data_IF_737404370468
#
_entry.id   IF_737404370468
#
_cell.length_a   1.000
_cell.length_b   1.000
_cell.length_c   1.000
_cell.angle_alpha   90.00
_cell.angle_beta   90.00
_cell.angle_gamma   90.00
#
_symmetry.space_group_name_H-M   'P 1'
#
loop_
_entity.id
_entity.type
_entity.pdbx_description
1 polymer ?
#
# COMPACT_ATOMS: atom_id res chain seq x y z
N UNK A 1 11.97 -4.22 -26.16
CA UNK A 1 12.22 -4.10 -24.52
C UNK A 1 11.28 -3.43 -24.43
N UNK A 2 10.53 -3.62 -23.06
CA UNK A 2 9.04 -2.94 -22.70
C UNK A 2 9.82 -2.18 -21.83
N UNK A 3 9.42 -0.72 -22.11
CA UNK A 3 9.65 0.40 -21.29
C UNK A 3 9.67 0.26 -19.73
N UNK A 4 10.48 0.12 -18.95
CA UNK A 4 10.48 -0.26 -17.19
C UNK A 4 9.43 0.63 -16.76
N UNK A 5 8.53 -0.54 -15.52
CA UNK A 5 7.28 0.34 -14.96
C UNK A 5 7.86 0.86 -13.44
N UNK A 6 8.06 1.59 -13.00
CA UNK A 6 8.45 1.98 -11.58
C UNK A 6 7.27 2.54 -10.81
N UNK A 7 7.43 1.86 -9.98
CA UNK A 7 6.11 2.38 -8.65
C UNK A 7 7.00 3.12 -7.23
N UNK A 8 6.89 4.08 -6.95
CA UNK A 8 7.06 4.72 -5.52
C UNK A 8 6.23 4.41 -4.53
N UNK A 9 6.21 3.29 -3.32
CA UNK A 9 5.04 2.56 -2.61
C UNK A 9 5.55 3.24 -1.63
N UNK A 10 4.48 4.36 -0.94
CA UNK A 10 4.30 4.98 0.44
C UNK A 10 3.57 4.73 1.08
N UNK A 11 3.36 4.59 2.66
CA UNK A 11 2.36 4.64 3.74
C UNK A 11 2.21 5.21 4.99
N UNK A 12 1.27 5.47 5.36
CA UNK A 12 1.41 5.75 7.15
C UNK A 12 1.85 6.98 7.47
N UNK A 13 1.17 8.15 6.12
CA UNK A 13 2.26 9.43 6.95
C UNK A 13 1.77 9.79 8.10
N UNK A 14 0.43 9.38 8.35
CA UNK A 14 0.00 9.64 9.71
C UNK A 14 0.03 11.49 10.27
N UNK A 15 -0.39 11.90 9.34
CA UNK A 15 -0.27 13.33 9.36
C UNK A 15 -1.25 14.17 10.80
N UNK A 16 -0.10 14.65 11.39
CA UNK A 16 -0.68 14.60 13.21
C UNK A 16 0.22 14.97 13.68
N UNK A 17 0.15 14.65 15.26
CA UNK A 17 1.54 15.05 15.79
C UNK A 17 2.40 14.01 15.94
N UNK A 18 2.70 12.75 15.31
CA UNK A 18 3.57 11.98 14.95
C UNK A 18 4.12 12.63 13.30
N UNK A 19 3.60 13.32 12.60
CA UNK A 19 4.45 13.80 11.51
C UNK A 19 5.50 14.50 11.64
N UNK A 20 6.25 14.15 10.35
CA UNK A 20 7.92 15.01 10.22
C UNK A 20 7.66 15.52 9.03
N UNK A 21 7.54 16.78 8.82
CA UNK A 21 7.73 17.46 7.26
C UNK A 21 9.35 17.59 6.89
N UNK A 22 10.14 16.99 7.72
CA UNK A 22 11.43 16.64 7.28
C UNK A 22 11.93 15.38 6.25
N UNK A 23 11.07 14.22 6.93
CA UNK A 23 10.93 13.47 6.13
C UNK A 23 9.99 13.23 4.81
N UNK A 24 9.06 14.40 5.02
CA UNK A 24 8.40 14.33 3.64
C UNK A 24 9.19 15.29 2.74
N UNK A 25 9.90 16.16 2.94
CA UNK A 25 11.08 16.64 2.06
C UNK A 25 12.06 15.63 1.24
N UNK A 26 12.77 14.85 2.12
CA UNK A 26 13.71 14.09 1.97
C UNK A 26 12.81 12.79 0.49
N UNK A 27 11.00 12.53 1.27
CA UNK A 27 10.44 12.03 0.10
C UNK A 27 10.51 12.38 -1.62
N UNK A 28 10.11 13.59 -1.30
CA UNK A 28 9.96 14.35 -2.36
C UNK A 28 11.02 14.30 -3.66
N UNK A 29 12.79 14.46 -2.75
CA UNK A 29 13.85 14.54 -3.14
C UNK A 29 14.24 13.00 -4.30
N UNK A 30 13.34 12.00 -3.06
CA UNK A 30 13.71 10.68 -3.62
C UNK A 30 12.82 10.19 -4.86
N UNK A 31 11.65 10.96 -4.76
CA UNK A 31 10.56 11.07 -5.85
C UNK A 31 11.22 11.14 -6.76
N UNK A 32 11.50 12.69 -6.91
CA UNK A 32 12.48 13.40 -7.91
C UNK A 32 13.04 12.74 -8.43
N UNK A 33 14.15 12.10 -8.41
CA UNK A 33 14.91 11.12 -8.57
C UNK A 33 14.91 10.12 -8.96
N UNK A 34 13.85 9.36 -8.61
CA UNK A 34 12.83 7.92 -8.89
C UNK A 34 12.15 8.49 -10.38
N UNK A 35 12.06 9.51 -10.53
CA UNK A 35 10.79 9.42 -11.28
C UNK A 35 9.57 8.54 -11.65
N UNK A 36 8.88 8.07 -10.62
CA UNK A 36 8.27 7.20 -10.84
C UNK A 36 6.86 6.88 -11.81
N UNK A 37 6.50 5.74 -12.40
CA UNK A 37 5.22 6.38 -12.98
C UNK A 37 3.92 6.47 -12.62
N UNK A 38 4.06 6.20 -11.64
CA UNK A 38 3.35 6.24 -10.22
C UNK A 38 3.41 5.94 -8.64
N UNK A 39 2.76 6.70 -7.81
CA UNK A 39 2.96 6.61 -6.43
C UNK A 39 1.80 6.15 -6.25
N UNK A 40 1.64 5.15 -5.05
CA UNK A 40 1.14 4.04 -4.36
C UNK A 40 1.23 5.15 -2.93
N UNK A 41 0.30 5.08 -2.10
CA UNK A 41 -0.11 5.59 -0.43
C UNK A 41 -1.34 4.66 -0.02
N UNK A 42 -0.85 3.57 0.81
CA UNK A 42 -0.96 2.45 1.01
C UNK A 42 -2.29 2.67 2.84
N UNK A 43 -2.50 3.30 2.96
CA UNK A 43 -3.41 4.12 3.70
C UNK A 43 -2.82 4.77 4.95
N UNK A 44 -3.30 5.24 5.89
CA UNK A 44 -2.94 5.88 7.78
C UNK A 44 -2.52 7.33 6.88
N UNK A 45 -3.54 7.92 5.91
CA UNK A 45 -2.49 9.31 5.77
C UNK A 45 -2.83 10.36 6.93
N UNK A 46 -3.80 10.04 7.57
CA UNK A 46 -4.24 10.66 9.15
C UNK A 46 -4.07 9.80 10.33
N UNK A 47 -3.47 11.08 11.23
CA UNK A 47 -3.83 10.35 12.71
C UNK A 47 -4.54 9.46 13.24
N UNK A 48 -5.66 10.92 13.17
CA UNK A 48 -7.31 11.00 14.00
C UNK A 48 -8.28 11.80 12.94
N UNK A 49 -8.37 11.06 11.43
CA UNK A 49 -9.26 11.36 10.63
C UNK A 49 -9.28 13.08 10.82
N UNK A 50 -9.12 13.64 11.24
CA UNK A 50 -8.96 15.57 11.64
C UNK A 50 -9.21 16.35 9.97
N UNK A 51 -10.25 17.23 9.70
CA UNK A 51 -10.16 17.37 8.23
C UNK A 51 -8.53 18.00 8.18
N UNK A 52 -8.10 18.97 9.11
CA UNK A 52 -6.85 19.49 9.38
C UNK A 52 -5.78 18.59 9.06
N UNK A 53 -5.47 17.36 9.17
CA UNK A 53 -4.67 16.67 9.06
C UNK A 53 -5.04 15.80 7.91
N UNK A 54 -6.32 16.03 6.91
CA UNK A 54 -6.42 15.59 5.94
C UNK A 54 -6.30 16.54 4.92
N UNK A 55 -6.10 17.95 5.44
CA UNK A 55 -5.64 19.15 4.10
C UNK A 55 -3.95 18.86 4.46
N UNK A 56 -3.24 18.24 5.25
CA UNK A 56 -1.91 18.38 5.56
C UNK A 56 -1.23 17.17 5.14
N UNK A 57 -2.44 16.27 4.35
CA UNK A 57 -1.92 14.79 3.62
C UNK A 57 -2.31 14.98 1.87
N UNK A 58 -3.57 16.28 2.30
CA UNK A 58 -3.66 16.51 0.12
C UNK A 58 -2.47 17.74 -0.05
N UNK A 59 -1.95 18.45 0.82
CA UNK A 59 -0.75 19.19 0.32
C UNK A 59 0.76 18.50 0.12
N UNK A 60 0.70 17.43 1.00
CA UNK A 60 1.81 16.47 0.49
C UNK A 60 1.27 15.53 -0.52
N UNK A 61 0.79 15.51 -1.30
CA UNK A 61 -0.05 13.93 -2.31
C UNK A 61 0.42 15.33 -3.51
N UNK A 62 -0.34 16.71 -2.93
CA UNK A 62 -0.11 17.34 -4.64
C UNK A 62 1.44 17.95 -4.62
N UNK A 63 2.36 17.45 -3.93
CA UNK A 63 3.68 18.04 -4.76
C UNK A 63 4.28 17.00 -5.38
N UNK A 64 3.78 15.89 -5.52
CA UNK A 64 4.28 14.44 -6.99
C UNK A 64 3.63 15.27 -7.91
N UNK A 65 2.95 16.76 -7.91
CA UNK A 65 2.87 16.98 -9.83
C UNK A 65 1.92 16.06 -10.16
N UNK A 66 2.04 16.09 -11.13
CA UNK A 66 1.15 15.21 -12.84
C UNK A 66 1.46 13.42 -12.67
N UNK A 67 2.71 13.08 -11.60
CA UNK A 67 2.32 11.54 -10.89
C UNK A 67 1.34 11.36 -10.65
N UNK A 68 0.40 9.99 -11.40
CA UNK A 68 -0.95 9.42 -10.58
C UNK A 68 -0.06 9.09 -9.40
N UNK A 69 -1.32 9.16 -8.06
CA UNK A 69 -1.15 8.77 -7.13
C UNK A 69 -2.73 7.61 -6.73
N UNK A 70 -2.10 6.72 -6.23
CA UNK A 70 -3.29 5.77 -6.20
C UNK A 70 -3.42 6.12 -4.43
N UNK A 71 -4.30 6.08 -3.47
CA UNK A 71 -4.63 6.20 -2.10
C UNK A 71 -5.73 5.04 -2.01
N UNK A 72 -5.25 4.29 -0.76
CA UNK A 72 -6.49 3.65 0.27
C UNK A 72 -6.56 3.91 1.43
N UNK A 73 -7.72 3.93 1.85
CA UNK A 73 -8.39 4.34 3.56
C UNK A 73 -7.27 3.96 4.14
N UNK A 74 -7.15 4.19 5.43
CA UNK A 74 -6.25 2.96 6.64
C UNK A 74 -7.07 3.17 7.87
N UNK A 75 -7.03 2.44 8.81
CA UNK A 75 -8.17 2.76 10.31
C UNK A 75 -7.73 4.22 11.02
N UNK A 76 -6.63 4.36 10.51
CA UNK A 76 -6.46 5.98 11.35
C UNK A 76 -6.86 7.25 10.59
N UNK A 77 -7.45 6.72 9.57
CA UNK A 77 -8.34 7.32 8.39
C UNK A 77 -9.70 7.65 8.59
N UNK A 78 -10.20 6.90 9.76
CA UNK A 78 -11.57 6.78 10.16
C UNK A 78 -11.00 7.12 11.50
N UNK A 79 -12.47 8.17 12.03
CA UNK A 79 -12.55 8.62 13.40
C UNK A 79 -12.49 7.66 14.65
N UNK A 80 -11.31 7.45 15.22
CA UNK A 80 -11.62 6.65 16.46
C UNK A 80 -12.18 6.62 17.98
N UNK A 81 -12.06 8.18 17.95
CA UNK A 81 -12.56 8.66 19.64
C UNK A 81 -13.68 9.82 19.51
N UNK A 82 -14.11 9.70 18.02
CA UNK A 82 -15.63 10.64 17.91
C UNK A 82 -16.17 9.59 17.17
N UNK A 83 -17.02 8.94 18.43
CA UNK A 83 -17.95 8.05 18.50
C UNK A 83 -19.29 7.98 17.92
N UNK A 84 -19.78 9.30 17.95
CA UNK A 84 -21.04 9.36 16.54
C UNK A 84 -20.38 9.78 15.21
N UNK A 85 -19.35 10.15 14.78
CA UNK A 85 -19.01 10.40 13.78
C UNK A 85 -18.65 8.99 12.87
N UNK A 86 -18.27 8.38 13.95
CA UNK A 86 -17.45 6.71 13.53
C UNK A 86 -19.21 6.04 13.12
N UNK A 87 -19.97 6.03 13.88
CA UNK A 87 -20.73 5.22 13.91
C UNK A 87 -21.68 6.06 13.14
N UNK A 88 -22.04 7.07 12.32
CA UNK A 88 -22.95 7.62 11.60
C UNK A 88 -22.23 7.77 10.17
N UNK A 89 -20.80 8.22 10.26
CA UNK A 89 -20.50 8.38 8.77
C UNK A 89 -19.18 8.65 8.96
N UNK A 90 -18.48 7.00 9.27
CA UNK A 90 -16.95 7.31 9.33
C UNK A 90 -16.34 7.63 8.52
N UNK A 91 -15.96 7.50 7.27
CA UNK A 91 -15.73 8.11 6.28
C UNK A 91 -16.34 9.33 5.64
N UNK A 92 -16.51 10.18 6.21
CA UNK A 92 -17.40 11.10 5.79
C UNK A 92 -15.97 12.38 5.13
N UNK A 93 -14.97 12.22 6.28
CA UNK A 93 -13.90 13.14 5.85
C UNK A 93 -12.95 12.54 4.71
N UNK A 94 -12.69 11.03 4.90
CA UNK A 94 -11.92 10.38 3.29
C UNK A 94 -12.78 10.66 2.24
N UNK A 95 -14.32 10.79 1.84
CA UNK A 95 -14.74 11.35 0.84
C UNK A 95 -14.71 12.63 0.52
N UNK A 96 -14.86 13.27 1.31
CA UNK A 96 -14.48 14.91 1.28
C UNK A 96 -13.17 15.35 1.01
N UNK A 97 -11.99 14.23 1.14
CA UNK A 97 -10.55 14.83 1.20
C UNK A 97 -10.28 13.49 -0.54
N UNK A 98 -10.91 12.47 -0.55
CA UNK A 98 -10.55 12.04 -2.10
C UNK A 98 -11.53 12.68 -3.12
N UNK A 99 -12.45 13.44 -2.86
CA UNK A 99 -13.46 13.66 -3.69
C UNK A 99 -14.38 12.67 -4.36
N UNK A 100 -14.40 11.68 -4.00
CA UNK A 100 -14.93 10.07 -4.16
C UNK A 100 -16.13 9.85 -3.77
N UNK A 101 -17.02 9.56 -3.81
CA UNK A 101 -17.70 8.39 -3.06
C UNK A 101 -17.44 7.23 -2.58
N UNK A 102 -16.73 6.26 -3.82
CA UNK A 102 -16.25 5.36 -3.76
C UNK A 102 -15.07 5.21 -2.61
N UNK A 103 -15.16 3.92 -2.24
CA UNK A 103 -13.70 3.59 -1.16
C UNK A 103 -13.39 2.57 -2.18
N UNK A 104 -13.39 1.70 -2.27
CA UNK A 104 -12.49 0.76 -3.88
C UNK A 104 -12.44 1.82 -5.03
N UNK A 105 -11.53 1.47 -5.32
CA UNK A 105 -11.28 2.52 -6.75
C UNK A 105 -10.27 1.49 -7.59
N UNK A 106 -10.34 1.74 -8.78
CA UNK A 106 -9.31 0.86 -9.92
C UNK A 106 -8.88 2.63 -10.91
N UNK A 107 -7.32 2.39 -10.45
CA UNK A 107 -6.76 3.30 -11.37
C UNK A 107 -6.39 2.48 -12.51
N UNK A 108 -6.36 2.91 -13.78
CA UNK A 108 -5.49 2.42 -14.88
C UNK A 108 -4.86 3.45 -15.54
N UNK A 109 -3.22 2.91 -15.35
CA UNK A 109 -1.93 3.65 -16.01
C UNK A 109 -1.06 3.08 -16.91
N UNK A 110 -0.64 3.90 -18.00
CA UNK A 110 0.00 2.99 -19.10
C UNK A 110 0.95 1.70 -18.35
N UNK A 111 0.72 0.31 -18.72
CA UNK A 111 1.51 -0.66 -18.64
C UNK A 111 1.18 -1.33 -17.05
N UNK A 112 -0.12 -1.15 -16.44
CA UNK A 112 -0.52 -1.26 -15.13
C UNK A 112 -1.90 -0.70 -14.65
N UNK A 113 -2.38 -1.94 -13.99
CA UNK A 113 -4.24 -1.82 -13.32
C UNK A 113 -3.85 -1.99 -12.23
N UNK A 114 -4.45 -1.04 -11.03
CA UNK A 114 -4.19 -0.82 -10.01
C UNK A 114 -5.57 -0.64 -9.04
N UNK A 115 -5.77 -1.73 -8.15
CA UNK A 115 -6.97 -1.82 -7.52
C UNK A 115 -6.78 -1.53 -6.10
N UNK A 116 -7.59 -0.69 -5.42
CA UNK A 116 -7.35 -0.20 -4.44
C UNK A 116 -8.89 -0.44 -3.08
N UNK A 117 -8.56 -1.64 -2.48
CA UNK A 117 -9.45 -2.21 -1.58
C UNK A 117 -9.51 -1.42 -0.32
N UNK A 118 -10.78 -0.80 0.07
CA UNK A 118 -10.57 -0.25 1.58
C UNK A 118 -10.58 -1.47 2.45
N UNK A 119 -9.79 -1.74 3.47
CA UNK A 119 -10.04 -2.55 4.27
C UNK A 119 -10.18 -2.17 5.70
N UNK A 120 -10.56 -0.77 6.10
CA UNK A 120 -10.92 -0.07 7.35
C UNK A 120 -12.09 -0.47 7.51
N UNK A 121 -12.44 -0.77 8.81
CA UNK A 121 -13.96 -1.80 9.55
C UNK A 121 -14.41 -0.62 10.71
N UNK A 122 -14.24 0.59 10.77
CA UNK A 122 -14.29 1.01 11.48
C UNK A 122 -15.97 0.83 12.52
N UNK A 123 -16.60 0.26 12.57
CA UNK A 123 -17.70 -0.61 12.53
C UNK A 123 -17.66 -1.85 13.64
N UNK A 124 -16.90 -2.94 12.79
CA UNK A 124 -16.41 -4.11 13.33
C UNK A 124 -14.97 -4.37 13.95
N UNK A 125 -13.91 -4.13 13.20
CA UNK A 125 -12.82 -4.40 13.96
C UNK A 125 -11.81 -3.10 13.38
N UNK A 126 -11.86 -1.84 14.48
CA UNK A 126 -10.64 -1.03 14.20
C UNK A 126 -9.59 -0.97 13.72
N UNK A 127 -8.62 -1.92 14.23
CA UNK A 127 -7.37 -2.42 14.17
C UNK A 127 -7.05 -3.58 13.46
N UNK A 128 -7.88 -4.25 13.37
CA UNK A 128 -7.55 -5.20 12.06
C UNK A 128 -8.10 -5.78 10.99
N UNK A 129 -9.00 -4.24 10.26
CA UNK A 129 -9.37 -3.97 9.03
C UNK A 129 -10.81 -5.56 8.70
N UNK A 130 -11.09 -5.11 7.08
CA UNK A 130 -11.48 -6.55 6.83
C UNK A 130 -11.76 -6.12 5.04
N UNK A 131 -11.41 -7.76 4.62
CA UNK A 131 -12.31 -7.73 3.17
C UNK A 131 -13.31 -8.84 3.02
N UNK A 132 -14.15 -7.99 1.98
CA UNK A 132 -15.41 -9.06 2.19
C UNK A 132 -15.85 -9.62 0.53
N UNK A 133 -17.00 -10.52 0.40
CA UNK A 133 -16.79 -11.06 -1.37
C UNK A 133 -16.97 -9.97 -2.09
N UNK A 134 -18.02 -8.82 -1.82
CA UNK A 134 -17.94 -8.00 -2.88
C UNK A 134 -16.85 -7.16 -3.54
N UNK A 135 -15.81 -6.85 -2.80
CA UNK A 135 -15.02 -6.34 -2.23
C UNK A 135 -13.61 -7.10 -3.14
N UNK A 136 -14.11 -8.81 -3.39
CA UNK A 136 -13.20 -9.89 -4.12
C UNK A 136 -13.56 -9.81 -5.20
N UNK A 137 -15.33 -9.50 -5.04
CA UNK A 137 -15.74 -9.52 -6.77
C UNK A 137 -15.84 -8.33 -7.69
N UNK A 138 -15.36 -7.08 -7.30
CA UNK A 138 -15.05 -5.79 -7.84
C UNK A 138 -13.77 -6.02 -7.91
N UNK A 139 -12.25 -6.95 -7.31
CA UNK A 139 -11.04 -6.71 -7.91
C UNK A 139 -11.08 -7.42 -9.19
N UNK A 140 -11.71 -8.77 -8.87
CA UNK A 140 -11.91 -10.02 -9.87
C UNK A 140 -12.51 -9.02 -11.15
N UNK A 141 -13.49 -8.74 -11.07
CA UNK A 141 -14.09 -7.93 -12.51
C UNK A 141 -13.17 -6.47 -13.18
N UNK A 142 -12.79 -5.99 -12.48
CA UNK A 142 -11.61 -4.68 -12.61
C UNK A 142 -10.42 -5.31 -13.29
N UNK A 143 -9.74 -6.71 -12.92
CA UNK A 143 -8.25 -7.46 -13.50
C UNK A 143 -9.13 -8.53 -14.44
N UNK A 144 -10.27 -8.56 -15.03
CA UNK A 144 -10.87 -9.27 -15.92
C UNK A 144 -10.86 -8.88 -16.75
N UNK A 145 -11.31 -7.66 -16.73
CA UNK A 145 -11.78 -6.05 -17.40
C UNK A 145 -10.59 -5.36 -18.13
N UNK A 146 -9.23 -5.78 -17.92
CA UNK A 146 -8.18 -5.25 -17.68
C UNK A 146 -7.49 -6.05 -19.16
N UNK A 147 -6.44 -4.94 -19.86
CA UNK A 147 -5.35 -6.15 -20.47
C UNK A 147 -4.54 -6.59 -20.19
N UNK A 148 -4.24 -8.10 -20.43
CA UNK A 148 -3.96 -9.02 -20.02
C UNK A 148 -2.46 -8.86 -19.85
N UNK A 149 -1.62 -7.56 -20.56
CA UNK A 149 -0.19 -7.43 -20.57
C UNK A 149 -0.07 -6.22 -19.28
N UNK A 150 -1.00 -5.75 -19.14
CA UNK A 150 -1.09 -4.47 -17.73
C UNK A 150 -0.41 -5.59 -16.07
N UNK A 151 0.74 -5.10 -15.88
CA UNK A 151 0.71 -5.70 -14.47
C UNK A 151 -0.37 -5.31 -13.47
N UNK A 152 -0.72 -5.81 -13.22
CA UNK A 152 -1.69 -6.12 -11.83
C UNK A 152 -1.71 -5.91 -10.54
N UNK A 153 -1.76 -5.01 -10.01
CA UNK A 153 -1.64 -4.24 -8.23
C UNK A 153 -2.80 -4.41 -7.47
N UNK A 154 -2.82 -5.02 -6.69
CA UNK A 154 -3.56 -4.81 -5.76
C UNK A 154 -3.16 -3.82 -4.21
N UNK A 155 -3.66 -2.94 -3.79
CA UNK A 155 -3.53 -2.15 -2.78
C UNK A 155 -4.47 -2.30 -1.28
N UNK A 156 -3.72 -2.44 -0.42
CA UNK A 156 -5.04 -3.17 0.99
C UNK A 156 -4.16 -2.09 1.72
N UNK A 157 -4.54 -1.30 2.79
CA UNK A 157 -4.11 -0.94 3.99
C UNK A 157 -3.47 -2.05 5.24
N UNK A 158 -4.03 -2.98 5.61
CA UNK A 158 -4.49 -4.00 6.56
C UNK A 158 -3.05 -5.24 5.88
N UNK A 159 -2.32 -6.40 7.17
CA UNK A 159 -1.73 -6.91 6.81
C UNK A 159 -2.05 -8.36 6.62
N UNK A 160 -1.49 -9.46 5.85
CA UNK A 160 -1.78 -10.13 5.30
C UNK A 160 -1.28 -11.51 6.56
N UNK A 161 -0.01 -10.94 6.53
CA UNK A 161 1.01 -12.00 7.21
C UNK A 161 1.05 -11.33 8.60
N UNK A 162 1.70 -12.63 9.26
CA UNK A 162 1.67 -12.54 10.97
C UNK A 162 3.15 -11.75 10.88
N UNK A 163 2.91 -10.84 11.70
CA UNK A 163 4.09 -10.11 12.53
C UNK A 163 4.69 -10.18 13.44
N UNK A 164 5.91 -10.91 13.63
CA UNK A 164 6.47 -11.04 14.93
C UNK A 164 5.97 -10.88 16.11
N UNK A 165 5.90 -9.41 16.29
CA UNK A 165 6.00 -8.79 17.80
C UNK A 165 4.48 -8.26 18.31
N UNK A 166 3.62 -8.78 17.26
CA UNK A 166 2.22 -8.83 17.59
C UNK A 166 1.70 -7.18 18.02
N UNK A 167 2.50 -6.45 17.70
CA UNK A 167 2.43 -4.94 17.74
C UNK A 167 1.59 -4.31 16.59
N UNK A 168 1.14 -4.85 15.78
CA UNK A 168 0.18 -4.68 14.53
C UNK A 168 -1.18 -4.99 14.72
N UNK A 169 -1.25 -5.68 15.99
CA UNK A 169 -2.36 -6.90 15.60
C UNK A 169 -2.64 -7.74 14.76
N UNK A 170 -3.82 -8.63 14.61
CA UNK A 170 -4.11 -9.77 14.02
C UNK A 170 -3.86 -9.60 12.32
N UNK A 171 -3.53 -10.19 11.46
CA UNK A 171 -4.00 -10.57 9.87
C UNK A 171 -5.16 -10.18 9.57
N UNK A 172 -5.68 -9.97 8.75
CA UNK A 172 -6.86 -9.94 8.00
C UNK A 172 -7.54 -10.99 7.87
N UNK A 173 -8.68 -10.97 8.61
CA UNK A 173 -9.44 -12.17 8.72
C UNK A 173 -9.77 -13.02 7.59
N UNK A 174 -9.17 -14.43 6.97
CA UNK A 174 -9.22 -15.30 6.21
C UNK A 174 -8.09 -14.35 5.19
N UNK A 175 -7.10 -14.23 5.63
CA UNK A 175 -5.94 -13.63 4.80
C UNK A 175 -5.43 -14.62 3.81
N UNK A 176 -5.70 -16.52 4.12
CA UNK A 176 -4.85 -17.27 2.88
C UNK A 176 -6.07 -17.30 2.08
N UNK A 177 -7.67 -17.31 2.20
CA UNK A 177 -8.38 -17.18 1.10
C UNK A 177 -8.28 -16.00 0.49
N UNK A 178 -7.74 -14.84 0.24
CA UNK A 178 -7.85 -13.70 0.29
C UNK A 178 -6.98 -13.46 -1.01
N UNK A 179 -5.64 -14.26 -0.58
CA UNK A 179 -4.48 -14.02 -0.84
C UNK A 179 -4.34 -15.88 -2.03
N UNK A 180 -5.35 -16.43 -1.84
CA UNK A 180 -5.84 -17.87 -2.59
C UNK A 180 -6.37 -16.79 -4.02
N UNK A 181 -7.73 -16.12 -3.67
CA UNK A 181 -8.23 -15.64 -4.81
C UNK A 181 -7.71 -14.40 -5.85
N UNK A 182 -6.55 -13.50 -4.90
CA UNK A 182 -6.20 -12.56 -5.94
C UNK A 182 -4.80 -13.57 -6.69
N UNK A 183 -4.44 -14.80 -5.94
CA UNK A 183 -3.70 -15.24 -7.38
C UNK A 183 -4.13 -15.93 -8.09
N UNK A 184 -5.50 -16.09 -7.90
CA UNK A 184 -6.47 -16.71 -8.95
C UNK A 184 -6.76 -15.77 -10.18
N UNK A 185 -7.10 -14.63 -9.95
CA UNK A 185 -7.29 -13.23 -10.35
C UNK A 185 -5.75 -12.52 -11.71
N UNK A 186 -4.78 -13.29 -10.94
CA UNK A 186 -3.42 -13.27 -11.59
C UNK A 186 -2.91 -11.46 -11.15
N UNK A 187 -3.26 -11.36 -9.86
CA UNK A 187 -2.52 -10.29 -9.12
C UNK A 187 -0.83 -10.57 -9.40
N UNK A 188 -0.23 -9.39 -9.34
CA UNK A 188 1.28 -9.63 -9.31
C UNK A 188 2.03 -9.27 -8.02
N UNK A 189 1.23 -8.29 -7.77
CA UNK A 189 1.55 -7.74 -6.38
C UNK A 189 0.41 -7.27 -5.48
N UNK A 190 0.73 -7.38 -3.78
CA UNK A 190 -0.05 -7.16 -2.73
C UNK A 190 0.41 -6.11 -2.00
N UNK A 191 -0.01 -4.73 -2.12
CA UNK A 191 0.80 -3.80 -1.25
C UNK A 191 -0.15 -2.94 -0.13
N UNK A 192 0.25 -3.15 0.85
CA UNK A 192 0.08 -2.72 2.19
C UNK A 192 1.19 -1.78 3.07
N UNK A 193 -0.14 -1.42 4.44
CA UNK A 193 1.28 -0.84 5.00
C UNK A 193 0.74 -1.17 6.98
N UNK A 194 0.41 -0.05 7.70
CA UNK A 194 0.14 -0.25 8.69
C UNK A 194 0.57 -0.95 9.95
N UNK A 195 1.42 -1.90 9.53
CA UNK A 195 2.68 -2.50 10.47
C UNK A 195 3.86 -1.51 11.00
N UNK A 196 3.98 -0.74 10.29
CA UNK A 196 4.89 0.82 10.41
C UNK A 196 6.16 0.28 10.20
N UNK A 197 6.61 -0.77 9.50
CA UNK A 197 7.77 -1.29 9.49
C UNK A 197 7.55 -2.17 7.43
N UNK A 198 9.22 -2.31 7.20
CA UNK A 198 8.98 -3.06 5.74
C UNK A 198 8.97 -4.14 6.25
N UNK A 199 8.56 -5.11 5.21
CA UNK A 199 8.03 -6.49 4.79
C UNK A 199 7.94 -6.93 3.77
N UNK A 200 8.78 -7.55 3.51
CA UNK A 200 8.68 -9.03 2.18
C UNK A 200 8.20 -10.02 2.16
N UNK A 201 7.09 -10.25 1.81
CA UNK A 201 6.76 -11.42 1.92
C UNK A 201 6.45 -12.25 1.02
N UNK A 202 6.09 -13.42 0.82
CA UNK A 202 4.97 -14.31 -0.30
C UNK A 202 3.51 -14.65 0.36
N UNK A 203 3.10 -15.11 -0.62
CA UNK A 203 1.29 -15.58 0.10
C UNK A 203 1.74 -17.19 0.76
N UNK A 204 2.30 -17.53 0.31
CA UNK A 204 3.23 -18.73 0.95
C UNK A 204 3.43 -18.79 2.39
N UNK A 205 3.66 -17.25 2.88
CA UNK A 205 3.88 -16.79 4.53
C UNK A 205 2.71 -17.09 5.16
N UNK A 206 2.14 -17.32 4.58
CA UNK A 206 0.40 -17.00 5.26
C UNK A 206 0.43 -18.57 5.81
N UNK A 207 -0.25 -18.79 7.18
CA UNK A 207 -0.51 -20.22 7.44
C UNK A 207 -1.68 -20.26 6.85
N UNK A 208 -1.52 -21.57 5.81
CA UNK A 208 -2.42 -22.19 4.83
C UNK A 208 -3.18 -21.86 3.63
N UNK A 209 -2.26 -20.63 3.23
CA UNK A 209 -1.98 -20.79 1.92
C UNK A 209 -1.26 -21.69 1.02
N UNK A 210 -1.86 -22.42 -0.02
CA UNK A 210 -0.63 -23.21 -0.88
C UNK A 210 0.38 -22.36 -1.53
N UNK A 211 1.32 -23.67 -1.64
CA UNK A 211 2.17 -22.78 -2.72
C UNK A 211 1.76 -22.13 -4.34
N UNK A 212 2.50 -21.91 -5.08
CA UNK A 212 2.73 -21.39 -5.95
C UNK A 212 3.86 -20.98 -7.23
N UNK A 213 3.66 -21.17 -8.16
CA UNK A 213 4.68 -20.95 -9.11
C UNK A 213 4.21 -19.90 -10.19
N UNK A 214 4.52 -19.01 -10.12
CA UNK A 214 5.46 -17.88 -9.34
C UNK A 214 4.50 -17.53 -8.37
N UNK A 215 5.32 -17.43 -6.84
CA UNK A 215 4.78 -17.33 -6.07
C UNK A 215 4.36 -15.48 -5.63
N UNK A 216 2.82 -14.84 -5.34
CA UNK A 216 2.62 -14.02 -5.34
C UNK A 216 3.09 -13.12 -4.28
N UNK A 217 3.98 -12.26 -4.18
CA UNK A 217 4.68 -10.92 -3.39
C UNK A 217 3.50 -10.45 -2.57
N UNK A 218 3.80 -10.27 -1.14
CA UNK A 218 3.03 -9.44 -0.54
C UNK A 218 3.83 -8.37 0.08
N UNK A 219 3.66 -6.90 0.13
CA UNK A 219 4.68 -6.13 0.48
C UNK A 219 4.06 -5.26 1.92
N UNK A 220 4.73 -5.20 2.43
CA UNK A 220 4.41 -3.63 3.31
C UNK A 220 4.98 -2.48 3.60
N UNK A 221 4.78 -1.43 3.23
CA UNK A 221 5.39 -0.42 3.48
C UNK A 221 5.80 0.20 4.90
N UNK A 222 6.30 0.40 5.47
CA UNK A 222 6.76 1.20 7.02
C UNK A 222 6.10 2.97 6.86
N UNK A 223 6.23 3.25 7.91
CA UNK A 223 6.00 4.73 7.80
C UNK A 223 6.81 5.70 6.93
N UNK A 224 6.04 6.47 6.30
CA UNK A 224 7.19 6.88 5.36
C UNK A 224 7.32 8.62 5.71
N UNK A 225 6.72 9.40 6.54
CA UNK A 225 6.26 10.40 6.97
C UNK A 225 6.36 10.75 8.50
N UNK A 226 6.03 9.79 9.13
CA UNK A 226 5.90 9.89 11.09
C UNK A 226 7.01 9.36 11.27
N UNK A 227 6.75 9.79 13.08
CA UNK A 227 7.73 8.89 13.51
C UNK A 227 7.33 7.59 14.49
N UNK A 228 6.57 6.90 13.58
CA UNK A 228 5.65 5.56 13.99
C UNK A 228 6.50 4.52 13.79
N UNK A 229 7.55 4.73 13.31
CA UNK A 229 8.45 3.26 12.46
C UNK A 229 8.66 2.14 13.98
N UNK A 230 7.79 1.11 13.85
CA UNK A 230 8.31 0.13 14.71
C UNK A 230 9.65 -0.78 14.32
N UNK A 231 9.63 -1.91 15.44
CA UNK A 231 10.46 -2.90 15.33
C UNK A 231 11.81 -2.71 15.27
N UNK A 232 12.53 -2.71 14.32
CA UNK A 232 14.13 -2.90 13.61
C UNK A 232 13.73 -1.31 12.71
N UNK A 233 12.55 -0.52 12.58
CA UNK A 233 12.79 0.81 12.03
C UNK A 233 11.87 1.95 13.08
N UNK A 234 12.11 1.54 14.54
CA UNK A 234 11.78 2.66 15.63
C UNK A 234 12.33 3.60 15.10
N UNK A 235 11.29 5.15 14.95
CA UNK A 235 12.07 6.13 14.60
C UNK A 235 12.53 6.15 12.95
N UNK A 236 12.68 5.50 12.57
CA UNK A 236 12.78 5.29 10.71
C UNK A 236 11.71 6.06 9.90
N UNK A 237 11.99 6.53 9.18
CA UNK A 237 10.97 6.23 8.04
C UNK A 237 11.52 5.12 6.61
N UNK A 238 10.33 4.81 6.50
CA UNK A 238 10.67 3.62 5.11
C UNK A 238 9.69 3.99 4.17
N UNK A 239 10.21 3.30 3.34
CA UNK A 239 9.37 3.52 1.40
C UNK A 239 10.00 2.56 0.88
N UNK A 240 9.57 2.43 -0.29
CA UNK A 240 9.75 0.86 -1.72
C UNK A 240 9.83 1.49 -2.89
N UNK A 241 11.02 1.37 -3.38
CA UNK A 241 10.74 1.64 -5.04
C UNK A 241 10.65 0.48 -5.71
N UNK A 242 9.89 0.11 -6.74
CA UNK A 242 9.26 -1.13 -7.35
C UNK A 242 9.53 -0.91 -9.00
N UNK A 243 10.31 -1.65 -9.46
CA UNK A 243 10.60 -1.71 -10.66
C UNK A 243 10.22 -2.92 -11.55
N UNK A 244 9.28 -3.24 -12.30
CA UNK A 244 9.04 -3.97 -13.17
C UNK A 244 9.66 -3.94 -14.80
N UNK A 245 9.92 -5.30 -14.87
CA UNK A 245 10.39 -4.84 -16.38
C UNK A 245 10.74 -6.47 -16.41
N UNK A 246 10.72 -6.79 -17.92
CA UNK A 246 11.60 -8.38 -18.55
C UNK A 246 10.84 -9.77 -17.74
N UNK A 247 9.38 -9.78 -17.28
CA UNK A 247 8.52 -10.51 -16.22
C UNK A 247 8.99 -10.39 -14.89
N UNK A 248 9.88 -9.46 -14.36
CA UNK A 248 10.42 -9.65 -12.93
C UNK A 248 10.09 -8.38 -12.55
N UNK A 249 9.56 -8.29 -11.13
CA UNK A 249 9.47 -7.59 -10.32
C UNK A 249 10.96 -7.05 -9.28
N UNK A 250 11.49 -6.20 -9.20
CA UNK A 250 12.35 -5.79 -8.34
C UNK A 250 12.15 -4.80 -7.47
N UNK A 251 12.08 -5.31 -5.78
CA UNK A 251 11.58 -4.18 -5.19
C UNK A 251 12.89 -3.68 -4.53
N UNK A 252 13.34 -2.10 -4.45
CA UNK A 252 14.01 -1.69 -3.69
C UNK A 252 13.47 -1.01 -2.30
N UNK A 253 13.99 -1.51 -1.12
CA UNK A 253 13.51 -0.51 -0.01
C UNK A 253 14.81 0.62 0.58
N UNK A 254 13.93 1.69 1.08
CA UNK A 254 14.89 3.11 1.05
C UNK A 254 14.57 3.45 2.81
N UNK A 255 15.29 3.45 3.24
CA UNK A 255 15.13 3.72 4.80
C UNK A 255 16.10 5.20 4.70
N UNK A 256 15.36 5.97 5.95
CA UNK A 256 16.11 7.54 6.37
C UNK A 256 15.69 7.11 7.94
N UNK A 257 16.99 7.59 8.70
CA UNK A 257 17.54 8.01 9.98
C UNK A 257 17.08 8.61 10.74
N UNK A 258 16.74 9.25 11.58
CA UNK A 258 16.28 10.07 12.20
C UNK A 258 16.38 10.96 12.05
N UNK A 259 17.83 11.55 12.14
CA UNK A 259 18.58 12.40 11.79
C UNK A 259 18.99 12.72 10.46
N UNK A 260 18.71 11.96 9.60
CA UNK A 260 19.66 11.66 8.33
C UNK A 260 18.66 13.03 6.87
N UNK A 261 19.12 13.22 6.60
CA UNK A 261 18.71 14.23 5.22
C UNK A 261 17.70 13.55 4.15
N UNK A 262 18.09 12.70 3.77
CA UNK A 262 17.78 11.91 2.68
C UNK A 262 17.27 10.31 3.13
N UNK A 263 16.55 9.45 2.56
CA UNK A 263 15.95 8.24 1.89
C UNK A 263 17.55 7.37 1.38
N UNK A 264 17.99 6.33 2.07
CA UNK A 264 19.24 5.39 1.56
C UNK A 264 18.68 4.19 1.12
N UNK A 265 18.92 3.36 -0.26
CA UNK A 265 18.50 2.48 -0.77
C UNK A 265 19.22 1.09 0.45
N UNK A 266 18.26 0.32 0.65
CA UNK A 266 18.36 -0.62 1.20
C UNK A 266 18.91 -2.46 0.22
N UNK A 267 19.48 -3.13 0.43
CA UNK A 267 19.54 -4.07 -0.51
C UNK A 267 18.13 -4.44 -1.12
N UNK A 268 18.08 -4.71 -2.47
CA UNK A 268 17.31 -5.37 -3.79
C UNK A 268 16.59 -6.89 -3.37
N UNK A 269 15.66 -6.89 -3.57
CA UNK A 269 14.69 -7.95 -4.13
C UNK A 269 14.09 -8.45 -4.86
N UNK A 270 14.02 -9.25 -5.51
CA UNK A 270 13.45 -9.84 -6.75
C UNK A 270 12.71 -10.73 -6.86
N UNK A 271 11.41 -10.93 -7.70
CA UNK A 271 10.58 -12.24 -7.73
C UNK A 271 10.44 -12.17 -9.57
N UNK A 272 9.89 -13.58 -10.04
CA UNK A 272 9.06 -13.80 -11.05
C UNK A 272 7.81 -13.40 -11.04
N UNK A 273 7.13 -12.85 -12.33
CA UNK A 273 6.04 -12.50 -12.72
C UNK A 273 5.48 -13.17 -13.25
N UNK A 274 4.21 -13.77 -13.41
CA UNK A 274 3.62 -14.76 -14.26
C UNK A 274 3.76 -14.34 -15.80
N UNK A 275 3.68 -13.22 -16.22
CA UNK A 275 4.44 -13.01 -17.63
C UNK A 275 6.07 -13.58 -18.28
N UNK A 276 6.72 -13.75 -17.05
CA UNK A 276 8.19 -13.84 -17.43
C UNK A 276 8.44 -15.62 -17.95
N UNK A 277 7.31 -16.21 -17.82
CA UNK A 277 7.45 -17.94 -18.32
C UNK A 277 7.14 -17.90 -19.65
N UNK A 278 6.32 -17.00 -20.62
CA UNK A 278 5.97 -16.79 -21.81
C UNK A 278 6.56 -16.51 -23.11
N UNK A 279 8.17 -16.73 -22.93
CA UNK A 279 9.25 -16.32 -23.88
C UNK A 279 10.38 -17.19 -23.89
N UNK A 280 9.71 -18.47 -23.67
CA UNK A 280 11.02 -19.73 -23.85
C UNK A 280 10.23 -20.15 -25.17
N UNK A 281 9.88 -20.31 -25.81
CA UNK A 281 10.67 -21.32 -27.19
C UNK A 281 11.47 -20.82 -28.30
#
# INVERSE_FOLDING_TARGET
>A
MSAGFTVLHTSDFQCGRPYLSRATDALMELWSEVDPNVVITSGDLTQRAKKREFRVARSILERFGDTPVVVTPGNHDVPLYRFWERLIDPFGNWRRFAGEEALDTVTTVPGAVIVALNSAAPRRAIVNGRIDDAQVEFARRAFLGSDPSNVRMLVIHHHFVPVPDGEAGQPLPGAARLAHAFSDMGVDVVLGGHVHQIHMHVAEDIPGCPRRDPPLPILACGTSTSRRGRGVEAGWNSVSVMRFGDGTLEVTPYRRAPDASAFEAMPARSWLLRGGLGAVN
#
